data_IF_984371853517
#
_entry.id   IF_984371853517
#
_cell.length_a   1.000
_cell.length_b   1.000
_cell.length_c   1.000
_cell.angle_alpha   90.00
_cell.angle_beta   90.00
_cell.angle_gamma   90.00
#
_symmetry.space_group_name_H-M   'P 1'
#
loop_
_entity.id
_entity.type
_entity.pdbx_description
1 polymer ?
#
# COMPACT_ATOMS: atom_id res chain seq x y z
N UNK A 1 4.98 9.51 -7.79
CA UNK A 1 5.35 9.45 -6.30
C UNK A 1 5.28 9.13 -5.22
N UNK A 2 3.76 9.27 -4.38
CA UNK A 2 3.48 9.07 -3.30
C UNK A 2 2.65 8.17 -3.42
N UNK A 3 2.26 7.27 -4.42
CA UNK A 3 1.75 5.72 -4.51
C UNK A 3 2.52 5.17 -4.43
N UNK A 4 3.46 4.87 -4.88
CA UNK A 4 4.50 4.55 -5.32
C UNK A 4 5.30 4.23 -3.98
N UNK A 5 5.81 5.78 -2.94
CA UNK A 5 5.82 5.29 -1.75
C UNK A 5 5.29 4.43 -0.89
N UNK A 6 3.78 4.15 -1.06
CA UNK A 6 2.58 3.67 -0.38
C UNK A 6 3.24 2.14 -0.98
N UNK A 7 2.84 2.02 -2.16
CA UNK A 7 3.15 0.60 -2.12
C UNK A 7 4.57 0.00 -2.00
N UNK A 8 5.52 0.85 -2.32
CA UNK A 8 6.92 0.31 -1.36
C UNK A 8 6.96 0.22 0.05
N UNK A 9 6.05 0.80 0.80
CA UNK A 9 5.81 0.47 2.30
C UNK A 9 5.32 -0.64 2.45
N UNK A 10 4.21 -0.75 1.62
CA UNK A 10 3.42 -1.96 1.80
C UNK A 10 4.55 -3.27 1.33
N UNK A 11 5.01 -3.07 0.41
CA UNK A 11 5.84 -4.26 0.59
C UNK A 11 6.85 -4.85 1.60
N UNK A 12 6.98 -4.63 2.78
CA UNK A 12 7.55 -4.88 3.74
C UNK A 12 6.45 -5.34 5.07
N UNK A 13 5.46 -5.56 4.69
CA UNK A 13 4.22 -5.66 5.60
C UNK A 13 4.30 -6.89 6.23
N UNK A 14 5.36 -7.86 5.57
CA UNK A 14 6.00 -9.51 5.68
C UNK A 14 5.96 -9.19 6.90
N UNK A 15 7.50 -8.49 6.92
CA UNK A 15 7.81 -8.22 8.22
C UNK A 15 7.43 -8.08 9.64
N UNK A 16 7.06 -8.57 10.62
CA UNK A 16 6.55 -8.22 11.52
C UNK A 16 7.22 -7.74 12.50
N UNK A 17 8.43 -8.89 12.22
CA UNK A 17 9.25 -8.42 13.54
C UNK A 17 10.21 -6.91 13.62
N UNK A 18 9.73 -5.90 12.72
CA UNK A 18 10.36 -4.57 12.10
C UNK A 18 9.87 -3.94 13.27
N UNK A 19 10.79 -3.13 13.79
CA UNK A 19 10.08 -2.13 14.60
C UNK A 19 9.29 -0.95 13.80
N UNK A 20 9.41 -1.12 12.66
CA UNK A 20 8.70 -0.08 11.94
C UNK A 20 7.19 -0.62 11.37
N UNK A 21 6.92 -1.90 11.71
CA UNK A 21 5.50 -2.19 11.12
C UNK A 21 4.58 -1.83 11.84
N UNK A 22 4.47 -1.39 13.22
CA UNK A 22 3.20 -0.56 13.46
C UNK A 22 2.86 1.07 12.93
N UNK A 23 3.82 1.17 11.73
CA UNK A 23 4.21 2.62 11.51
C UNK A 23 3.98 2.00 9.94
N UNK A 24 3.81 1.20 9.36
CA UNK A 24 3.36 0.59 8.42
C UNK A 24 1.49 0.38 8.20
N UNK A 25 0.89 -0.30 9.31
CA UNK A 25 0.04 -0.58 9.15
C UNK A 25 -0.78 0.54 9.54
N UNK A 26 -0.43 1.66 10.28
CA UNK A 26 -1.02 2.67 10.24
C UNK A 26 -1.37 3.66 8.95
N UNK A 27 -0.22 3.95 8.32
CA UNK A 27 -0.05 4.26 6.76
C UNK A 27 -1.29 3.48 6.10
N UNK A 28 -1.11 2.38 5.96
CA UNK A 28 -2.51 1.45 5.31
C UNK A 28 -3.63 1.68 5.70
N UNK A 29 -3.84 1.49 6.95
CA UNK A 29 -5.26 2.27 7.48
C UNK A 29 -5.12 3.51 7.24
N UNK A 30 -4.63 4.48 7.07
CA UNK A 30 -4.54 5.76 6.50
C UNK A 30 -5.37 5.76 5.22
N UNK A 31 -4.81 5.15 4.63
CA UNK A 31 -4.28 4.99 2.73
C UNK A 31 -6.35 4.25 2.48
N UNK A 32 -6.49 3.21 3.39
CA UNK A 32 -7.92 2.79 3.52
C UNK A 32 -9.23 3.64 3.99
N UNK A 33 -8.88 4.25 4.78
CA UNK A 33 -9.56 5.67 5.37
C UNK A 33 -9.97 6.52 4.13
N UNK A 34 -9.11 7.39 3.50
CA UNK A 34 -9.12 7.93 2.25
C UNK A 34 -9.60 7.84 1.35
N UNK A 35 -10.04 6.34 1.13
CA UNK A 35 -10.37 5.65 0.07
C UNK A 35 -9.28 5.74 -1.28
N UNK A 36 -8.19 5.64 -1.11
CA UNK A 36 -7.13 6.15 -1.90
C UNK A 36 -6.92 5.10 -3.18
N UNK A 37 -7.20 3.79 -3.17
CA UNK A 37 -6.88 2.88 -4.18
C UNK A 37 -8.40 3.60 -5.43
N UNK A 38 -9.70 3.84 -4.59
CA UNK A 38 -10.67 4.70 -5.51
C UNK A 38 -9.84 5.47 -6.20
N UNK A 39 -9.32 6.64 -5.61
CA UNK A 39 -8.69 8.24 -5.95
C UNK A 39 -7.80 7.61 -7.24
N UNK A 40 -7.22 6.59 -6.46
CA UNK A 40 -6.34 6.07 -8.14
C UNK A 40 -6.68 5.92 -9.29
N UNK A 41 -7.82 4.81 -9.43
CA UNK A 41 -8.83 4.58 -9.96
C UNK A 41 -9.07 6.19 -11.10
N UNK A 42 -9.60 6.73 -10.25
CA UNK A 42 -10.02 8.08 -10.87
C UNK A 42 -9.47 8.68 -11.67
N UNK A 43 -7.88 9.08 -11.36
CA UNK A 43 -7.04 9.54 -12.22
C UNK A 43 -6.53 8.85 -12.65
N UNK A 44 -6.87 7.62 -13.13
CA UNK A 44 -6.08 6.75 -14.33
C UNK A 44 -4.83 5.96 -13.82
N UNK A 45 -4.81 5.80 -12.84
CA UNK A 45 -3.21 5.12 -12.04
C UNK A 45 -3.62 3.95 -11.89
N UNK A 46 -3.84 3.26 -12.96
CA UNK A 46 -4.81 1.78 -12.45
C UNK A 46 -3.79 0.29 -12.42
N UNK A 47 -2.43 0.59 -13.11
CA UNK A 47 -0.91 0.07 -12.86
C UNK A 47 -0.99 0.01 -11.56
N UNK A 48 -0.80 1.03 -10.79
CA UNK A 48 -0.80 0.99 -9.67
C UNK A 48 -1.21 0.75 -8.46
N UNK A 49 -2.59 0.91 -8.54
CA UNK A 49 -3.65 -0.39 -7.98
C UNK A 49 -3.40 -1.76 -8.28
N UNK A 50 -2.84 -2.00 -9.41
CA UNK A 50 -2.59 -3.63 -9.24
C UNK A 50 -1.13 -3.62 -9.07
N UNK A 51 -0.26 -3.34 -9.01
CA UNK A 51 0.87 -3.28 -8.34
C UNK A 51 0.56 -3.55 -6.85
N UNK A 52 -0.03 -2.77 -5.92
CA UNK A 52 -0.69 -2.81 -5.00
C UNK A 52 -1.34 -3.96 -4.43
N UNK A 53 -2.24 -4.58 -4.99
CA UNK A 53 -2.50 -5.83 -5.10
C UNK A 53 -1.46 -6.95 -5.03
N UNK A 54 -1.00 -6.71 -6.12
CA UNK A 54 0.36 -7.79 -6.39
C UNK A 54 1.27 -8.13 -4.88
N UNK A 55 1.55 -6.54 -4.17
CA UNK A 55 2.27 -6.48 -3.13
C UNK A 55 1.90 -7.32 -1.93
N UNK A 56 0.41 -7.07 -1.83
CA UNK A 56 -0.82 -8.01 -0.71
C UNK A 56 -1.02 -9.21 -0.55
N UNK A 57 -1.05 -9.51 -2.50
CA UNK A 57 -0.97 -11.20 -2.48
C UNK A 57 0.35 -11.83 -2.32
N UNK A 58 1.69 -11.16 -2.90
CA UNK A 58 2.81 -11.79 -2.57
C UNK A 58 3.24 -12.33 -1.66
N UNK A 59 2.57 -11.70 -0.34
CA UNK A 59 2.74 -12.13 0.86
C UNK A 59 2.12 -13.61 1.49
N UNK A 60 1.42 -14.54 0.51
CA UNK A 60 1.34 -15.47 0.75
C UNK A 60 2.15 -16.49 0.42
#
# INVERSE_FOLDING_TARGET
DIFKLFIGTFGELADTASPYFTRRVKILETVARVRCCVLMLDIGCNDLVLDMFNVFFSVI
#
